data_IF_400489560623
#
_entry.id   IF_400489560623
#
_cell.length_a   1.000
_cell.length_b   1.000
_cell.length_c   1.000
_cell.angle_alpha   90.00
_cell.angle_beta   90.00
_cell.angle_gamma   90.00
#
_symmetry.space_group_name_H-M   'P 1'
#
loop_
_entity.id
_entity.type
_entity.pdbx_description
1 polymer ?
#
# COMPACT_ATOMS: atom_id res chain seq x y z
N UNK A 1 0.14 3.02 0.08
CA UNK A 1 0.45 1.81 -1.13
C UNK A 1 0.78 2.53 -2.59
N UNK A 2 1.29 1.62 -3.25
CA UNK A 2 2.26 2.13 -4.39
C UNK A 2 2.48 0.70 -5.16
N UNK A 3 2.91 1.41 -6.99
CA UNK A 3 3.18 0.07 -7.65
C UNK A 3 4.61 -0.79 -7.43
N UNK A 4 4.46 -1.85 -7.57
CA UNK A 4 5.83 -2.47 -7.17
C UNK A 4 6.81 -1.67 -8.54
N UNK A 5 6.55 -0.76 -9.31
CA UNK A 5 7.48 -0.84 -10.11
C UNK A 5 8.42 0.20 -9.96
N UNK A 6 10.13 0.42 -9.85
CA UNK A 6 11.04 0.93 -9.09
C UNK A 6 10.79 2.61 -9.40
N UNK A 7 10.19 2.91 -10.56
CA UNK A 7 10.49 4.30 -10.24
C UNK A 7 9.42 4.91 -9.58
N UNK A 8 9.06 4.61 -8.57
CA UNK A 8 7.81 5.28 -7.45
C UNK A 8 8.24 4.31 -6.07
N UNK A 9 9.68 4.52 -5.46
CA UNK A 9 9.95 4.47 -4.75
C UNK A 9 9.40 5.05 -3.48
N UNK A 10 8.44 4.62 -2.48
CA UNK A 10 7.25 5.62 -1.40
C UNK A 10 8.49 6.40 -0.59
N UNK A 11 9.19 5.93 0.07
CA UNK A 11 10.28 6.73 0.61
C UNK A 11 10.66 7.76 0.25
N UNK A 12 11.07 7.89 -1.00
CA UNK A 12 11.51 8.56 -1.69
C UNK A 12 10.87 9.97 -2.10
N UNK A 13 10.04 9.45 -2.55
CA UNK A 13 8.55 10.44 -3.33
C UNK A 13 8.27 11.70 -2.04
N UNK A 14 8.66 10.68 -0.79
CA UNK A 14 7.34 10.92 0.26
C UNK A 14 8.47 11.71 1.20
N UNK A 15 9.67 11.54 0.97
CA UNK A 15 10.94 12.58 1.78
C UNK A 15 11.05 11.31 3.18
N UNK A 16 10.14 10.37 3.56
CA UNK A 16 9.99 10.03 4.66
C UNK A 16 11.37 8.95 4.85
N UNK A 17 11.83 8.61 6.09
CA UNK A 17 12.71 8.11 6.51
C UNK A 17 12.35 6.48 6.94
N UNK A 18 13.07 5.31 7.33
CA UNK A 18 12.47 3.75 7.34
C UNK A 18 11.88 3.67 8.86
N UNK A 19 10.47 3.57 8.71
CA UNK A 19 9.80 3.61 9.67
C UNK A 19 8.87 4.41 10.06
N UNK A 20 8.93 5.87 9.28
CA UNK A 20 7.79 6.40 9.27
C UNK A 20 6.74 6.36 8.98
N UNK A 21 6.46 5.43 7.66
CA UNK A 21 5.63 4.62 6.81
C UNK A 21 5.46 2.99 6.86
N UNK A 22 4.01 2.79 6.86
CA UNK A 22 4.04 1.47 6.35
C UNK A 22 3.48 1.47 4.67
N UNK A 23 4.03 0.58 4.19
CA UNK A 23 4.22 1.10 2.62
C UNK A 23 3.86 -0.92 2.25
N UNK A 24 2.48 -0.50 1.47
CA UNK A 24 2.52 -1.56 0.57
C UNK A 24 2.20 -1.02 -1.18
N UNK A 25 3.25 -2.70 -1.63
CA UNK A 25 3.41 -2.26 -2.80
C UNK A 25 3.11 -3.72 -3.90
N UNK A 26 1.98 -3.24 -4.84
CA UNK A 26 1.37 -4.47 -5.77
C UNK A 26 1.87 -3.76 -7.23
N UNK A 27 1.40 -4.80 -8.08
CA UNK A 27 1.56 -4.21 -9.65
C UNK A 27 0.08 -3.63 -9.56
N UNK A 28 0.86 -2.05 -10.10
CA UNK A 28 -0.52 -0.64 -10.37
C UNK A 28 -1.28 -0.67 -9.30
N UNK A 29 -0.68 -0.94 -7.90
CA UNK A 29 -1.27 -0.10 -6.55
C UNK A 29 -2.61 -0.46 -6.51
N UNK A 30 -3.14 -1.54 -7.43
CA UNK A 30 -4.70 -2.22 -6.57
C UNK A 30 -5.05 -2.63 -5.45
N UNK A 31 -6.07 -2.01 -5.05
CA UNK A 31 -6.88 -1.95 -3.57
C UNK A 31 -7.99 -2.54 -3.69
N UNK A 32 -8.56 -4.10 -3.75
CA UNK A 32 -9.61 -4.70 -3.91
C UNK A 32 -10.85 -4.47 -3.14
N UNK A 33 -11.90 -4.68 -3.29
CA UNK A 33 -13.19 -4.51 -2.26
C UNK A 33 -12.50 -5.27 -0.84
N UNK A 34 -12.90 -5.10 0.17
CA UNK A 34 -13.13 -5.53 1.42
C UNK A 34 -13.63 -7.03 1.71
N UNK A 35 -13.06 -8.02 1.63
CA UNK A 35 -14.12 -9.07 1.33
C UNK A 35 -13.45 -9.84 3.16
N UNK A 36 -14.75 -10.49 3.34
CA UNK A 36 -14.73 -11.52 4.85
C UNK A 36 -14.42 -13.37 4.37
N UNK A 37 -14.84 -13.44 3.13
CA UNK A 37 -14.53 -14.60 2.58
C UNK A 37 -13.55 -14.96 3.19
N UNK A 38 -13.19 -16.22 3.22
CA UNK A 38 -11.94 -16.89 3.51
C UNK A 38 -10.98 -16.84 2.38
N UNK A 39 -9.47 -16.77 2.17
CA UNK A 39 -9.05 -16.85 1.12
C UNK A 39 -7.25 -16.26 1.67
N UNK A 40 -6.38 -16.04 0.47
CA UNK A 40 -5.63 -15.20 0.03
C UNK A 40 -5.88 -13.35 0.04
N UNK A 41 -5.70 -12.76 0.74
CA UNK A 41 -6.10 -11.61 0.45
C UNK A 41 -5.03 -10.75 1.13
N UNK A 42 -4.00 -10.78 0.80
CA UNK A 42 -2.54 -9.94 1.14
C UNK A 42 -2.69 -8.19 1.00
N UNK A 43 -3.50 -7.83 0.01
CA UNK A 43 -3.46 -6.51 0.57
C UNK A 43 -4.28 -5.99 1.08
N UNK A 44 -5.41 -6.82 1.78
CA UNK A 44 -7.07 -6.40 2.35
C UNK A 44 -5.92 -7.22 4.12
N UNK A 45 -5.46 -7.66 4.01
CA UNK A 45 -4.88 -8.73 5.33
C UNK A 45 -3.52 -7.85 5.51
N UNK A 46 -3.23 -6.78 4.53
CA UNK A 46 -1.98 -5.45 5.03
C UNK A 46 -2.35 -4.19 5.59
N UNK A 47 -3.91 -3.97 4.68
CA UNK A 47 -4.72 -3.02 4.87
C UNK A 47 -5.23 -2.59 6.34
N UNK A 48 -5.95 -4.36 6.93
CA UNK A 48 -6.14 -4.57 8.08
C UNK A 48 -5.12 -4.33 9.13
N UNK A 49 -3.73 -4.59 9.05
CA UNK A 49 -2.95 -4.51 9.98
C UNK A 49 -2.53 -3.32 10.44
N UNK A 50 -2.52 -2.24 9.18
CA UNK A 50 -2.44 -0.98 9.29
C UNK A 50 -3.42 0.01 9.89
N UNK A 51 -4.63 -0.14 9.56
CA UNK A 51 -5.56 0.29 10.67
C UNK A 51 -5.95 -0.08 11.73
N UNK A 52 -5.97 -1.72 11.84
CA UNK A 52 -6.41 -1.69 13.42
C UNK A 52 -4.93 -1.89 14.50
N UNK A 53 -3.89 -2.45 13.75
CA UNK A 53 -2.95 -2.68 14.71
C UNK A 53 -1.91 -1.63 14.53
N UNK A 54 -1.30 -1.19 13.82
CA UNK A 54 -0.76 0.19 13.69
C UNK A 54 -1.11 1.70 13.55
N UNK A 55 -2.57 1.89 13.48
CA UNK A 55 -3.83 3.15 13.64
C UNK A 55 -3.18 3.99 12.80
N UNK A 56 -3.00 3.59 11.76
CA UNK A 56 -2.56 4.90 10.26
C UNK A 56 -3.79 5.76 10.62
N UNK A 57 -2.88 6.79 10.33
CA UNK A 57 -4.17 7.80 10.53
C UNK A 57 -4.82 8.60 9.04
N UNK A 58 -3.60 8.43 8.07
CA UNK A 58 -4.01 8.47 6.14
C UNK A 58 -3.74 6.97 5.60
N UNK A 59 -3.91 7.12 4.62
CA UNK A 59 -4.18 5.78 3.81
C UNK A 59 -3.87 7.04 2.40
N UNK A 60 -2.51 6.28 1.56
CA UNK A 60 -2.67 6.97 0.65
C UNK A 60 -2.52 6.14 -0.71
N UNK A 61 -3.10 6.04 -1.61
CA UNK A 61 -2.58 5.35 -2.98
C UNK A 61 -2.13 6.24 -4.08
N UNK A 62 -1.11 5.70 -4.50
CA UNK A 62 -0.42 6.50 -5.67
C UNK A 62 -0.24 5.56 -6.63
N UNK A 63 -0.77 6.44 -7.87
CA UNK A 63 -0.66 5.62 -9.28
C UNK A 63 0.51 6.35 -9.73
N UNK A 64 0.84 6.29 -11.28
CA UNK A 64 2.46 6.83 -12.05
C UNK A 64 1.86 6.11 -13.16
N UNK A 65 2.25 6.84 -14.44
CA UNK A 65 2.29 7.36 -15.81
C UNK A 65 3.08 6.17 -16.27
N UNK A 66 2.11 5.25 -17.25
CA UNK A 66 2.87 4.04 -17.89
C UNK A 66 3.16 3.19 -17.42
N UNK A 67 2.17 3.01 -16.41
CA UNK A 67 1.78 1.85 -15.44
C UNK A 67 1.33 0.60 -16.40
N UNK A 68 1.98 -0.50 -16.47
CA UNK A 68 1.38 -1.11 -17.18
C UNK A 68 -0.30 -2.03 -17.29
#
# INVERSE_FOLDING_TARGET
>A
IGCSDSRVPANEITGTDPGEIFVVRNVAAMVPPFETTPGLHGVSAALEFAVQFLKVREIVVMGHGLCG
#
